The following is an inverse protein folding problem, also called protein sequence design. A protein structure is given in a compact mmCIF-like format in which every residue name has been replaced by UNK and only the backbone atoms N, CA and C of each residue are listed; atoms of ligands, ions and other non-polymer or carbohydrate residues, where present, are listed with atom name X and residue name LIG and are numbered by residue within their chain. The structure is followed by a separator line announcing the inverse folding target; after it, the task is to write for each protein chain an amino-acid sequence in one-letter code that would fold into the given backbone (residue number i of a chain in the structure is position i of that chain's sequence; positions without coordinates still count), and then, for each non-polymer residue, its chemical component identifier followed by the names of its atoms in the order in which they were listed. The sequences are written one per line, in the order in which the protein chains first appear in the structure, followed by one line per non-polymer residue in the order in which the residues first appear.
data_IF_172204106472
#
_entry.id   IF_172204106472
#
_cell.length_a   1.000
_cell.length_b   1.000
_cell.length_c   1.000
_cell.angle_alpha   90.00
_cell.angle_beta   90.00
_cell.angle_gamma   90.00
#
_symmetry.space_group_name_H-M   'P 1'
#
loop_
_entity.id
_entity.type
_entity.pdbx_description
1 polymer ?
#
# COMPACT_ATOMS: atom_id res chain seq x y z
N UNK A 1 2.70 -31.92 -4.14
CA UNK A 1 2.26 -30.24 -4.05
C UNK A 1 3.57 -29.84 -5.58
N UNK A 2 3.02 -29.28 -6.24
CA UNK A 2 4.48 -28.89 -7.66
C UNK A 2 4.25 -27.09 -7.07
N UNK A 3 5.51 -26.90 -6.99
CA UNK A 3 4.89 -25.13 -7.47
C UNK A 3 4.60 -24.75 -8.31
N UNK A 4 4.18 -24.04 -8.93
CA UNK A 4 3.72 -23.22 -9.81
C UNK A 4 4.72 -22.01 -10.17
N UNK A 5 5.51 -22.15 -11.04
CA UNK A 5 6.18 -21.07 -11.55
C UNK A 5 5.19 -20.17 -11.96
N UNK A 6 4.62 -19.48 -11.45
CA UNK A 6 4.16 -17.98 -11.88
C UNK A 6 5.02 -17.48 -13.06
N UNK A 7 5.18 -17.57 -14.67
CA UNK A 7 5.83 -16.37 -15.19
C UNK A 7 6.15 -15.34 -15.21
N UNK A 8 5.53 -14.42 -13.97
CA UNK A 8 5.63 -13.36 -14.12
C UNK A 8 7.06 -12.74 -13.42
N UNK A 9 7.35 -11.66 -14.10
CA UNK A 9 8.62 -10.72 -14.17
C UNK A 9 8.59 -10.42 -12.72
N UNK A 10 9.04 -10.67 -11.92
CA UNK A 10 9.47 -10.63 -10.55
C UNK A 10 10.10 -9.48 -10.50
N UNK A 11 9.74 -7.98 -9.96
CA UNK A 11 10.13 -6.47 -10.08
C UNK A 11 10.94 -6.37 -8.68
N UNK A 12 11.81 -6.16 -8.40
CA UNK A 12 12.11 -5.22 -6.61
C UNK A 12 11.66 -4.05 -6.60
N UNK A 13 10.73 -3.55 -5.39
CA UNK A 13 10.35 -1.80 -5.65
C UNK A 13 11.19 -1.65 -4.10
N UNK A 14 11.47 -0.40 -4.09
CA UNK A 14 12.12 0.19 -2.66
C UNK A 14 11.34 1.50 -2.55
N UNK A 15 10.52 1.46 -1.58
CA UNK A 15 10.79 3.11 -1.11
C UNK A 15 10.28 3.36 0.81
N UNK A 16 9.86 4.04 0.97
CA UNK A 16 9.25 4.76 2.23
C UNK A 16 7.89 4.22 2.73
N UNK A 17 7.78 3.48 3.56
CA UNK A 17 6.40 2.92 3.95
C UNK A 17 5.41 3.46 4.63
N UNK A 18 4.18 3.71 3.82
CA UNK A 18 2.87 4.38 4.49
C UNK A 18 1.68 3.71 4.86
N UNK A 19 1.07 3.73 6.19
CA UNK A 19 -0.50 3.07 6.45
C UNK A 19 -1.02 4.30 5.92
N UNK A 20 -2.15 3.75 4.55
CA UNK A 20 -3.26 4.96 4.20
C UNK A 20 -4.31 4.14 4.88
N UNK A 21 -5.13 5.25 5.57
CA UNK A 21 -6.77 4.59 6.21
C UNK A 21 -7.77 5.39 6.07
N UNK A 22 -8.92 5.32 5.99
CA UNK A 22 -9.85 6.01 5.80
C UNK A 22 -10.38 6.35 7.46
N UNK A 23 -10.85 7.28 7.76
CA UNK A 23 -11.26 8.20 8.79
C UNK A 23 -12.26 7.69 9.66
N UNK A 24 -12.00 7.13 10.41
CA UNK A 24 -12.80 5.87 11.88
C UNK A 24 -14.19 6.90 11.77
N UNK A 25 -14.23 8.14 11.96
CA UNK A 25 -14.98 9.17 12.69
C UNK A 25 -16.05 9.88 11.42
N UNK A 26 -15.42 9.94 10.01
CA UNK A 26 -16.22 10.12 9.17
C UNK A 26 -17.41 8.73 8.26
N UNK A 27 -18.44 8.99 8.81
CA UNK A 27 -19.51 8.07 7.82
C UNK A 27 -19.67 8.45 6.82
N UNK A 28 -19.20 7.54 5.89
CA UNK A 28 -19.68 7.58 4.23
C UNK A 28 -18.47 7.07 3.66
N UNK A 29 -17.12 7.37 3.94
CA UNK A 29 -15.84 6.88 3.52
C UNK A 29 -16.48 4.49 2.97
N UNK A 30 -17.27 4.63 2.25
CA UNK A 30 -18.02 3.50 1.89
C UNK A 30 -16.56 2.93 1.54
N UNK A 31 -16.76 1.83 1.58
CA UNK A 31 -15.09 0.63 1.01
C UNK A 31 -15.43 0.64 -0.72
N UNK A 32 -15.12 1.41 -1.35
CA UNK A 32 -15.13 1.60 -2.60
C UNK A 32 -14.15 2.21 -3.40
N UNK A 33 -14.06 3.96 -2.71
CA UNK A 33 -12.92 4.81 -3.05
C UNK A 33 -11.54 4.73 -2.55
N UNK A 34 -11.19 5.39 -3.82
CA UNK A 34 -9.34 4.57 -3.05
C UNK A 34 -8.76 6.10 -2.84
N UNK A 35 -7.78 5.69 -1.66
CA UNK A 35 -6.67 6.87 -1.69
C UNK A 35 -6.61 8.13 -2.42
N UNK A 36 -6.48 7.83 -3.60
CA UNK A 36 -5.75 8.93 -5.02
C UNK A 36 -7.17 8.20 -5.74
N UNK A 37 -7.73 10.03 -5.85
CA UNK A 37 -8.87 9.43 -6.49
C UNK A 37 -9.37 11.22 -7.09
N UNK A 38 -9.32 11.69 -8.08
CA UNK A 38 -10.12 12.96 -8.23
C UNK A 38 -11.80 12.94 -7.53
N UNK A 39 -11.94 14.72 -7.19
CA UNK A 39 -13.03 14.73 -6.92
C UNK A 39 -14.26 13.92 -8.03
N UNK A 40 -14.15 13.53 -8.91
CA UNK A 40 -15.40 13.15 -9.90
C UNK A 40 -16.00 12.08 -9.50
N UNK A 41 -17.47 11.45 -9.33
CA UNK A 41 -18.24 10.82 -9.18
C UNK A 41 -17.53 9.14 -10.05
N UNK A 42 -17.20 8.06 -9.24
CA UNK A 42 -16.98 6.69 -10.19
C UNK A 42 -17.86 6.82 -11.45
N UNK A 43 -17.07 7.02 -12.59
CA UNK A 43 -17.71 6.89 -13.83
C UNK A 43 -17.43 5.60 -14.08
N UNK A 44 -18.39 4.79 -14.51
CA UNK A 44 -18.59 3.24 -15.01
C UNK A 44 -17.40 2.72 -16.13
N UNK A 45 -16.48 3.91 -16.72
CA UNK A 45 -15.84 3.12 -17.78
C UNK A 45 -13.75 3.32 -16.86
N UNK A 46 -13.52 3.85 -15.57
CA UNK A 46 -12.62 3.66 -14.86
C UNK A 46 -11.64 2.56 -15.31
N UNK A 47 -10.61 2.36 -15.99
CA UNK A 47 -9.01 1.54 -16.24
C UNK A 47 -9.05 0.97 -14.90
N UNK A 48 -9.10 -0.35 -14.85
CA UNK A 48 -8.75 -1.38 -13.62
C UNK A 48 -7.63 -1.00 -13.16
N UNK A 49 -6.33 -0.43 -14.17
CA UNK A 49 -5.54 0.02 -13.34
C UNK A 49 -5.32 1.53 -12.91
N UNK A 50 -5.36 1.94 -12.13
CA UNK A 50 -4.92 3.37 -11.22
C UNK A 50 -3.24 3.23 -11.23
N UNK A 51 -2.84 4.35 -12.07
CA UNK A 51 -1.48 4.41 -12.24
C UNK A 51 -0.86 5.00 -10.62
N UNK A 52 0.11 5.00 -10.11
CA UNK A 52 0.48 5.83 -8.95
C UNK A 52 0.44 6.75 -9.01
N UNK A 53 -0.06 8.03 -8.30
CA UNK A 53 0.34 8.90 -8.20
C UNK A 53 1.53 9.60 -8.12
N UNK A 54 1.53 10.99 -8.61
CA UNK A 54 3.09 11.55 -8.24
C UNK A 54 3.98 11.38 -6.81
N UNK A 55 5.04 10.34 -7.24
CA UNK A 55 5.81 10.67 -5.65
C UNK A 55 5.43 8.84 -4.93
N UNK A 56 4.14 8.14 -5.31
CA UNK A 56 4.14 6.96 -5.12
C UNK A 56 4.58 6.29 -5.82
N UNK A 57 5.75 5.21 -5.27
CA UNK A 57 6.48 3.94 -6.03
C UNK A 57 5.30 2.51 -6.19
N UNK A 58 4.50 2.41 -5.47
CA UNK A 58 3.84 1.30 -5.56
C UNK A 58 2.34 1.91 -4.16
N UNK A 59 1.45 1.26 -4.52
CA UNK A 59 0.38 0.93 -3.53
C UNK A 59 -0.27 -0.60 -2.94
N UNK A 60 -0.80 -0.65 -2.59
CA UNK A 60 -1.91 -2.11 -2.20
C UNK A 60 -2.55 -2.36 -1.01
N UNK A 61 -4.16 -2.32 -1.63
CA UNK A 61 -4.40 -2.66 -0.37
C UNK A 61 -4.76 -3.64 0.28
N UNK A 62 -4.90 -3.47 1.88
CA UNK A 62 -4.65 -4.44 2.73
C UNK A 62 -5.99 -4.88 3.03
N UNK A 63 -5.26 -6.45 3.42
CA UNK A 63 -7.16 -7.78 3.59
C UNK A 63 -6.58 -7.10 5.42
N UNK A 64 -7.98 -7.64 5.86
CA UNK A 64 -8.11 -7.78 7.14
C UNK A 64 -7.20 -9.13 7.55
N UNK A 65 -6.25 -9.02 9.01
CA UNK A 65 -5.57 -9.44 9.18
C UNK A 65 -4.19 -9.67 8.23
N UNK A 66 -3.82 -8.95 7.24
CA UNK A 66 -2.49 -8.96 6.82
C UNK A 66 -1.12 -9.30 7.59
N UNK A 67 -0.66 -10.36 7.23
CA UNK A 67 0.63 -10.67 8.02
C UNK A 67 1.75 -9.35 8.17
N UNK A 68 2.49 -9.01 9.27
CA UNK A 68 3.10 -8.44 9.28
C UNK A 68 3.12 -6.92 9.54
N UNK A 69 1.88 -6.84 9.22
CA UNK A 69 1.82 -5.27 9.23
C UNK A 69 1.17 -5.02 10.90
N UNK A 70 1.21 -3.97 11.81
CA UNK A 70 1.62 -3.97 13.18
C UNK A 70 0.29 -2.25 13.45
N UNK A 71 0.40 -1.75 12.42
CA UNK A 71 -0.79 -0.51 12.36
C UNK A 71 -2.11 -1.10 13.03
N UNK A 72 -2.66 -0.21 13.52
CA UNK A 72 -3.66 -0.76 14.40
C UNK A 72 -5.20 -0.74 13.68
N UNK A 73 -5.16 0.17 12.26
CA UNK A 73 -6.53 0.37 11.68
C UNK A 73 -6.13 -1.34 10.32
N UNK A 74 -7.52 -1.73 11.26
CA UNK A 74 -7.66 -2.90 10.33
C UNK A 74 -8.91 -2.46 9.07
N UNK A 75 -9.29 -3.40 7.99
CA UNK A 75 -10.57 -3.09 6.91
C UNK A 75 -10.30 -1.54 5.89
N UNK A 76 -9.98 -2.03 4.44
CA UNK A 76 -10.24 -0.98 3.75
C UNK A 76 -9.16 0.21 4.10
N UNK A 77 -7.58 -0.30 4.13
CA UNK A 77 -6.59 0.35 4.45
C UNK A 77 -5.94 0.06 3.11
N UNK A 78 -4.40 0.99 3.06
CA UNK A 78 -3.76 0.50 2.04
C UNK A 78 -2.24 0.49 2.17
N UNK A 79 -1.10 0.14 2.14
CA UNK A 79 -0.21 -0.05 1.88
C UNK A 79 0.54 0.96 0.85
N UNK A 80 1.65 2.11 1.25
CA UNK A 80 1.95 2.85 -0.07
C UNK A 80 3.44 3.18 0.35
N UNK A 81 3.93 3.27 -0.76
CA UNK A 81 5.56 3.32 -1.19
C UNK A 81 5.50 4.30 -1.60
N UNK A 82 6.53 5.33 -1.07
CA UNK A 82 6.61 6.95 -1.45
C UNK A 82 8.24 6.77 -1.85
N UNK A 83 8.75 7.60 -2.84
CA UNK A 83 10.12 7.54 -3.23
C UNK A 83 10.73 8.28 -1.99
N UNK A 84 10.53 9.28 -1.43
CA UNK A 84 10.87 10.39 -0.52
C UNK A 84 9.93 9.93 0.92
N UNK A 85 10.59 10.61 1.78
CA UNK A 85 10.06 10.34 2.98
C UNK A 85 9.04 11.85 3.35
N UNK A 86 8.16 11.92 2.05
CA UNK A 86 7.28 12.76 2.61
C UNK A 86 5.71 11.90 2.28
N UNK A 87 5.19 11.50 3.25
CA UNK A 87 3.80 10.65 3.43
C UNK A 87 2.87 11.41 1.97
N UNK A 88 2.36 10.10 1.12
CA UNK A 88 0.77 10.41 -0.20
C UNK A 88 0.71 11.45 0.19
N UNK A 89 0.24 11.93 -0.83
CA UNK A 89 -0.85 12.84 -1.02
C UNK A 89 -2.11 12.20 -1.11
N UNK A 90 -3.51 12.21 -0.02
CA UNK A 90 -4.23 11.58 0.27
C UNK A 90 -5.73 12.25 0.27
N UNK A 91 -7.02 12.02 -0.34
CA UNK A 91 -8.15 12.59 -0.67
C UNK A 91 -8.78 13.25 0.80
N UNK A 92 -10.10 14.20 1.10
CA UNK A 92 -10.18 14.73 2.03
C UNK A 92 -10.80 12.78 3.04
N UNK A 93 -10.97 12.30 3.88
CA UNK A 93 -11.24 11.32 4.34
C UNK A 93 -10.28 10.63 4.65
N UNK A 94 -9.09 10.29 3.89
CA UNK A 94 -8.35 9.46 4.05
C UNK A 94 -6.78 10.31 5.10
N UNK A 95 -6.72 9.21 6.02
CA UNK A 95 -5.26 9.92 7.45
C UNK A 95 -4.21 9.00 6.37
N UNK A 96 -2.53 8.92 6.91
CA UNK A 96 -1.65 8.60 6.44
C UNK A 96 -1.03 8.55 8.24
N UNK A 97 -0.37 7.46 8.39
CA UNK A 97 0.82 7.29 9.72
C UNK A 97 2.31 6.23 8.50
N UNK A 98 3.68 6.55 9.42
CA UNK A 98 4.05 5.74 8.91
C UNK A 98 3.52 4.07 9.41
N UNK A 99 4.36 3.14 8.46
CA UNK A 99 3.68 1.42 7.82
C UNK A 99 4.64 1.05 9.12
N UNK A 100 3.99 -0.18 10.31
CA UNK A 100 5.29 -0.75 10.62
C UNK A 100 4.84 -2.52 10.35
N UNK A 101 5.76 -2.57 9.44
CA UNK A 101 6.09 -3.94 8.91
C UNK A 101 7.13 -4.24 9.71
N UNK A 102 6.96 -5.98 9.64
CA UNK A 102 8.34 -6.87 10.31
C UNK A 102 8.11 -8.03 8.93
N UNK A 103 9.33 -8.53 9.03
CA UNK A 103 10.16 -9.71 8.25
C UNK A 103 9.02 -10.29 7.94
N UNK A 104 7.66 -11.10 8.15
CA UNK A 104 6.58 -12.20 8.19
C UNK A 104 5.73 -11.21 6.80
N UNK A 105 5.77 -9.59 6.50
CA UNK A 105 5.13 -8.98 5.61
C UNK A 105 4.78 -9.74 4.01
N UNK A 106 3.39 -10.48 4.41
CA UNK A 106 3.17 -10.77 2.48
C UNK A 106 1.97 -10.04 2.44
N UNK A 107 1.93 -10.04 0.67
CA UNK A 107 0.49 -9.67 0.77
C UNK A 107 -0.01 -10.26 -0.91
N UNK A 108 -0.77 -11.20 -0.65
CA UNK A 108 -1.66 -11.77 -1.79
C UNK A 108 -2.93 -11.31 -2.28
N UNK A 109 -3.00 -10.34 -3.48
CA UNK A 109 -4.43 -9.72 -3.83
C UNK A 109 -4.56 -10.38 -4.75
N UNK A 110 -5.18 -11.66 -4.43
CA UNK A 110 -6.28 -12.56 -5.11
C UNK A 110 -5.44 -13.10 -6.49
N UNK A 111 -4.07 -13.31 -6.80
CA UNK A 111 -3.48 -14.30 -7.84
C UNK A 111 -2.97 -13.18 -9.54
N UNK A 112 -3.42 -12.11 -9.19
CA UNK A 112 -3.00 -11.05 -10.00
C UNK A 112 -1.82 -9.88 -9.51
N UNK A 113 -1.62 -10.10 -8.59
CA UNK A 113 -0.23 -9.02 -7.78
C UNK A 113 0.14 -9.71 -6.37
N UNK A 114 1.47 -10.44 -6.10
CA UNK A 114 2.11 -10.45 -5.03
C UNK A 114 3.41 -9.18 -4.42
N UNK A 115 2.84 -9.48 -3.12
CA UNK A 115 3.81 -8.38 -2.39
C UNK A 115 4.63 -8.88 -1.19
N UNK A 116 5.43 -9.03 -1.47
CA UNK A 116 6.52 -9.59 -0.17
C UNK A 116 7.32 -8.49 0.08
N UNK A 117 7.91 -8.40 1.80
CA UNK A 117 8.84 -7.79 2.01
C UNK A 117 10.24 -8.54 2.50
N UNK A 118 11.14 -7.96 1.27
CA UNK A 118 12.62 -8.61 1.25
C UNK A 118 13.23 -8.32 2.33
N UNK A 119 13.27 -6.94 3.00
CA UNK A 119 13.94 -6.18 4.02
C UNK A 119 13.27 -4.64 4.34
N UNK A 120 13.61 -4.45 5.63
CA UNK A 120 13.54 -3.01 6.08
C UNK A 120 15.22 -2.63 5.31
N UNK A 121 14.90 -2.11 4.81
CA UNK A 121 16.56 -1.41 4.59
C UNK A 121 17.15 -0.69 5.77
N UNK A 122 16.38 0.40 5.97
CA UNK A 122 16.95 1.86 7.09
C UNK A 122 15.72 1.86 7.54
N UNK A 123 15.53 2.74 8.76
CA UNK A 123 14.75 3.37 9.85
C UNK A 123 15.01 4.82 9.16
N UNK A 124 14.26 5.95 9.17
CA UNK A 124 14.59 7.47 8.79
C UNK A 124 13.43 7.75 9.62
N UNK A 125 13.76 8.86 10.86
CA UNK A 125 13.08 10.17 11.36
C UNK A 125 12.86 11.09 10.40
N UNK A 126 11.53 11.57 10.84
CA UNK A 126 10.54 12.27 9.75
C UNK A 126 9.74 13.46 10.46
N UNK A 127 9.59 14.21 10.17
CA UNK A 127 8.37 15.05 11.09
C UNK A 127 6.78 14.64 11.32
N UNK A 128 6.83 13.13 10.70
CA UNK A 128 5.62 12.17 10.92
C UNK A 128 5.51 11.49 11.50
N UNK A 129 7.40 11.10 12.26
CA UNK A 129 7.73 9.94 12.81
C UNK A 129 8.61 9.06 12.20
N UNK A 130 9.18 7.98 12.83
CA UNK A 130 9.78 7.25 12.15
C UNK A 130 9.10 6.12 11.03
N UNK A 131 9.89 6.41 9.74
CA UNK A 131 9.46 5.58 8.51
C UNK A 131 10.47 4.33 8.13
N UNK A 132 9.93 3.16 7.54
CA UNK A 132 10.54 2.51 7.17
C UNK A 132 10.79 2.36 5.68
N UNK A 133 12.28 2.50 5.23
CA UNK A 133 12.71 2.30 4.23
C UNK A 133 12.61 0.85 3.78
N UNK A 134 11.83 0.31 2.73
CA UNK A 134 12.00 -1.35 3.07
C UNK A 134 11.90 -1.79 1.13
N UNK A 135 12.62 -2.87 0.94
CA UNK A 135 12.26 -3.38 -0.62
C UNK A 135 11.85 -4.45 -0.38
N UNK A 136 10.77 -4.63 -1.66
CA UNK A 136 10.07 -5.72 -1.92
C UNK A 136 9.67 -5.99 -2.80
N UNK A 137 9.82 -7.63 -3.52
CA UNK A 137 9.74 -7.98 -4.57
C UNK A 137 7.91 -8.54 -4.75
N UNK A 138 7.52 -8.06 -5.69
CA UNK A 138 6.47 -7.85 -6.92
C UNK A 138 6.15 -8.69 -7.75
N UNK A 139 5.39 -9.62 -7.67
CA UNK A 139 4.80 -10.13 -8.79
C UNK A 139 4.00 -10.00 -9.17
N UNK A 140 4.04 -10.21 -10.88
CA UNK A 140 2.85 -9.23 -11.70
C UNK A 140 2.68 -10.36 -12.78
N UNK A 141 1.61 -10.69 -12.71
CA UNK A 141 1.16 -12.37 -13.44
C UNK A 141 -0.01 -11.66 -14.51
#
# INVERSE_FOLDING_TARGET
MKPRFATGSASLERGYAWHVYPDPATPGVMGGDTPFGSDEPPSSERPTAIEPPPGVVDFWKLNKNTPGIQNKHDGNSYLVLTETLEPPRVTPGWFVEAARLDASFQLDQRGDRWAHLVRIVNQAESQWGTVQDCEFQIDRT
#
